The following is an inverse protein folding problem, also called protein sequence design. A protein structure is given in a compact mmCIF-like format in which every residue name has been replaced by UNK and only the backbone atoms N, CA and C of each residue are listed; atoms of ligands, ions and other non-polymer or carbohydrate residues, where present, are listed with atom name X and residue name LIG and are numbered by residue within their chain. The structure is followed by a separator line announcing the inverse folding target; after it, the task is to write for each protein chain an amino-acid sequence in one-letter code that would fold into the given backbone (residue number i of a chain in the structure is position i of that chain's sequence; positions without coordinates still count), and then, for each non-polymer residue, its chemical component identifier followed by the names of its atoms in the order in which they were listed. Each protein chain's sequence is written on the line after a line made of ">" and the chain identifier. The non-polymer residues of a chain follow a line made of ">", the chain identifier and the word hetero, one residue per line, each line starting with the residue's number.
data_IF_742500367075
#
_entry.id   IF_742500367075
#
_cell.length_a   1.000
_cell.length_b   1.000
_cell.length_c   1.000
_cell.angle_alpha   90.00
_cell.angle_beta   90.00
_cell.angle_gamma   90.00
#
_symmetry.space_group_name_H-M   'P 1'
#
loop_
_entity.id
_entity.type
_entity.pdbx_description
1 polymer ?
#
# COMPACT_ATOMS: atom_id res chain seq x y z
N UNK A 1 -15.03 4.12 -1.74
CA UNK A 1 -14.95 2.79 -0.79
C UNK A 1 -13.79 1.85 -0.78
N UNK A 2 -14.08 1.09 -2.62
CA UNK A 2 -12.96 0.61 -3.16
C UNK A 2 -11.67 1.06 -2.86
N UNK A 3 -11.09 2.19 -3.14
CA UNK A 3 -9.62 2.78 -3.12
C UNK A 3 -9.59 2.36 -1.83
N UNK A 4 -10.14 2.88 -0.48
CA UNK A 4 -9.32 2.09 0.64
C UNK A 4 -9.27 1.31 0.81
N UNK A 5 -9.90 -0.19 0.36
CA UNK A 5 -9.93 -1.71 0.52
C UNK A 5 -8.42 -1.84 -0.19
N UNK A 6 -8.57 -1.28 -1.51
CA UNK A 6 -7.22 -1.55 -2.37
C UNK A 6 -6.11 -1.00 -1.82
N UNK A 7 -6.00 0.00 -1.44
CA UNK A 7 -4.55 1.09 -0.40
C UNK A 7 -4.46 0.32 0.57
N UNK A 8 -4.98 -0.66 1.86
CA UNK A 8 -5.21 -1.55 2.40
C UNK A 8 -4.27 -2.66 2.23
N UNK A 9 -5.36 -3.28 1.49
CA UNK A 9 -4.55 -4.58 0.89
C UNK A 9 -3.42 -4.74 0.08
N UNK A 10 -3.13 -3.59 -0.73
CA UNK A 10 -2.01 -3.44 -1.36
C UNK A 10 -0.73 -3.46 -0.51
N UNK A 11 -0.74 -2.08 0.39
CA UNK A 11 -0.08 -2.19 1.60
C UNK A 11 0.31 -3.41 2.14
N UNK A 12 -0.90 -4.20 2.68
CA UNK A 12 -0.36 -5.38 3.27
C UNK A 12 0.16 -6.22 2.76
N UNK A 13 0.13 -6.69 1.19
CA UNK A 13 1.03 -7.35 0.46
C UNK A 13 2.02 -7.32 0.39
N UNK A 14 2.36 -6.38 -0.13
CA UNK A 14 3.57 -4.96 -0.47
C UNK A 14 4.91 -5.37 0.89
N UNK A 15 4.24 -4.97 2.17
CA UNK A 15 5.09 -4.58 3.29
C UNK A 15 5.23 -6.55 3.93
N UNK A 16 3.98 -7.09 3.36
CA UNK A 16 4.62 -8.48 3.76
C UNK A 16 5.76 -9.43 3.09
N UNK A 17 5.90 -9.09 1.92
CA UNK A 17 6.45 -9.74 0.94
C UNK A 17 8.17 -8.88 1.51
N UNK A 18 8.25 -7.54 1.84
CA UNK A 18 9.38 -7.03 2.28
C UNK A 18 10.07 -7.70 3.70
N UNK A 19 8.93 -8.03 4.15
CA UNK A 19 9.17 -8.56 5.97
C UNK A 19 9.78 -9.75 5.87
N UNK A 20 9.08 -10.65 4.44
CA UNK A 20 8.94 -12.16 4.69
C UNK A 20 10.53 -12.16 3.63
N UNK A 21 11.22 -11.61 2.82
CA UNK A 21 12.00 -11.76 1.75
C UNK A 21 12.92 -11.11 2.22
N UNK A 22 12.93 -9.57 2.76
CA UNK A 22 14.26 -8.85 2.84
C UNK A 22 15.37 -8.98 0.89
N UNK A 23 14.24 -9.31 0.19
CA UNK A 23 15.54 -9.34 -1.15
C UNK A 23 14.66 -8.25 -2.18
N UNK A 24 15.66 -7.37 -2.61
CA UNK A 24 15.08 -5.89 -3.70
C UNK A 24 14.41 -6.70 -4.85
N UNK A 25 14.85 -7.37 -5.23
CA UNK A 25 13.83 -8.08 -6.62
C UNK A 25 12.69 -8.47 -6.12
N UNK A 26 12.76 -9.59 -5.40
CA UNK A 26 11.12 -9.97 -5.29
C UNK A 26 10.05 -8.51 -4.39
N UNK A 27 10.46 -7.40 -4.00
CA UNK A 27 10.41 -6.17 -3.51
C UNK A 27 9.77 -5.54 -4.69
N UNK A 28 11.12 -5.51 -5.54
CA UNK A 28 10.73 -4.75 -6.60
C UNK A 28 9.25 -5.39 -7.91
N UNK A 29 9.32 -6.48 -7.86
CA UNK A 29 8.17 -7.17 -8.29
C UNK A 29 6.59 -7.58 -8.30
N UNK A 30 7.19 -7.23 -6.44
CA UNK A 30 5.84 -7.10 -5.47
C UNK A 30 4.86 -5.67 -5.55
N UNK A 31 6.42 -4.91 -5.64
CA UNK A 31 5.43 -3.01 -5.83
C UNK A 31 4.82 -3.32 -7.32
N UNK A 32 5.36 -3.64 -8.44
CA UNK A 32 4.93 -3.31 -9.68
C UNK A 32 3.93 -4.24 -9.66
N UNK A 33 3.43 -5.28 -9.50
CA UNK A 33 2.26 -6.15 -9.61
C UNK A 33 1.20 -5.05 -8.85
N UNK A 34 1.45 -4.92 -7.78
CA UNK A 34 0.32 -4.05 -6.71
C UNK A 34 -0.17 -2.97 -7.51
N UNK A 35 0.91 -1.91 -7.92
CA UNK A 35 0.85 -0.70 -8.96
C UNK A 35 -0.13 -1.50 -9.95
N UNK A 36 0.34 -2.43 -10.64
CA UNK A 36 -0.18 -2.63 -12.32
C UNK A 36 -2.10 -3.05 -11.64
N UNK A 37 -2.31 -3.79 -10.36
CA UNK A 37 -3.11 -4.38 -10.14
C UNK A 37 -4.64 -3.07 -9.64
N UNK A 38 -3.84 -2.30 -9.02
CA UNK A 38 -4.27 -1.39 -7.96
C UNK A 38 -4.72 0.13 -9.02
N UNK A 39 -3.75 0.15 -9.98
CA UNK A 39 -3.74 2.02 -10.35
C UNK A 39 -5.02 2.81 -10.87
N UNK A 40 -5.77 1.46 -11.79
CA UNK A 40 -6.82 2.53 -12.25
C UNK A 40 -8.08 2.30 -11.23
N UNK A 41 -8.00 2.04 -10.29
CA UNK A 41 -9.24 2.24 -9.32
C UNK A 41 -8.38 2.66 -8.00
N UNK A 42 -7.23 2.88 -7.54
CA UNK A 42 -7.01 4.08 -6.20
C UNK A 42 -6.15 5.06 -6.66
N UNK A 43 -5.38 5.05 -7.44
CA UNK A 43 -4.47 5.74 -7.96
C UNK A 43 -2.48 5.10 -7.52
N UNK A 44 -2.79 3.70 -6.79
CA UNK A 44 -1.83 2.59 -6.63
C UNK A 44 -0.68 3.53 -5.74
N UNK A 45 -1.14 3.93 -4.84
CA UNK A 45 -0.30 4.78 -4.38
C UNK A 45 0.54 4.17 -3.11
N UNK A 46 0.18 3.42 -2.36
CA UNK A 46 0.28 1.90 -1.31
C UNK A 46 1.32 2.52 -0.09
N UNK A 47 1.37 3.96 -0.13
CA UNK A 47 1.91 4.49 0.38
C UNK A 47 1.32 6.01 0.83
N UNK A 48 1.55 6.59 2.64
CA UNK A 48 1.61 7.62 2.77
C UNK A 48 2.51 8.55 2.11
N UNK A 49 3.91 8.93 1.94
CA UNK A 49 4.59 9.66 0.92
C UNK A 49 3.91 10.17 -0.52
N UNK A 50 3.62 8.77 -1.16
CA UNK A 50 2.78 9.00 -2.64
C UNK A 50 1.64 10.10 -2.68
N UNK A 51 1.26 9.56 -1.35
CA UNK A 51 -0.23 9.67 -1.22
C UNK A 51 -0.20 11.62 -1.08
N UNK A 52 0.49 12.08 -0.11
CA UNK A 52 0.83 13.77 0.26
C UNK A 52 1.26 14.20 -1.04
N UNK A 53 2.29 13.28 -1.81
CA UNK A 53 2.52 13.89 -3.13
C UNK A 53 2.00 14.31 -3.88
N UNK A 54 1.18 12.94 -4.16
CA UNK A 54 -0.07 12.88 -5.46
C UNK A 54 -1.46 14.23 -4.37
N UNK A 55 -1.10 14.21 -3.68
CA UNK A 55 -2.52 15.42 -2.88
C UNK A 55 -1.49 16.63 -3.32
N UNK A 56 -0.18 16.72 -3.03
CA UNK A 56 0.18 18.40 -3.03
C UNK A 56 -0.17 18.73 -4.59
N UNK A 57 -0.20 17.82 -5.94
CA UNK A 57 -0.06 18.12 -7.03
C UNK A 57 -1.66 17.86 -7.57
N UNK A 58 -2.03 17.91 -6.58
CA UNK A 58 -3.61 18.40 -7.28
C UNK A 58 -4.37 17.03 -7.65
N UNK A 59 -3.67 15.48 -7.72
CA UNK A 59 -3.80 14.76 -8.22
C UNK A 59 -4.61 13.40 -7.61
N UNK A 60 -4.72 13.86 -5.79
CA UNK A 60 -5.76 13.57 -4.72
C UNK A 60 -6.46 14.62 -4.15
N UNK A 61 -7.93 14.16 -3.94
CA UNK A 61 -8.58 15.11 -3.12
C UNK A 61 -7.92 15.40 -2.20
N UNK A 62 -7.32 16.69 -1.39
CA UNK A 62 -7.22 16.52 0.33
C UNK A 62 -7.80 16.03 1.31
N UNK A 63 -9.37 15.66 1.52
CA UNK A 63 -9.83 15.30 1.83
C UNK A 63 -9.96 13.63 1.89
N UNK A 64 -9.45 13.29 0.77
CA UNK A 64 -9.26 11.53 0.98
C UNK A 64 -7.52 11.21 1.17
N UNK A 65 -6.74 12.07 1.72
CA UNK A 65 -5.72 11.84 2.31
C UNK A 65 -5.14 11.24 3.21
N UNK A 66 -6.31 11.82 4.37
CA UNK A 66 -6.50 10.82 6.05
C UNK A 66 -6.78 9.84 5.61
N UNK A 67 -7.94 9.38 4.73
CA UNK A 67 -8.42 7.97 4.89
C UNK A 67 -7.10 7.10 4.04
N UNK A 68 -6.55 7.83 3.21
CA UNK A 68 -5.63 6.65 2.38
C UNK A 68 -4.24 6.06 3.39
N UNK A 69 -4.10 7.28 3.89
CA UNK A 69 -2.80 6.88 4.53
C UNK A 69 -3.43 6.17 6.12
N UNK A 70 -4.42 6.62 6.57
CA UNK A 70 -4.99 5.33 7.64
C UNK A 70 -5.31 3.96 6.92
N UNK A 71 -6.00 3.60 5.79
CA UNK A 71 -5.77 2.04 5.19
C UNK A 71 -4.42 2.21 4.47
N UNK A 72 -3.44 2.54 4.22
CA UNK A 72 -1.92 2.22 4.45
C UNK A 72 -1.07 1.76 5.44
N UNK A 73 -1.32 2.94 6.16
CA UNK A 73 -0.56 2.16 7.77
C UNK A 73 -1.51 0.88 8.30
N UNK A 74 -2.51 1.07 8.31
CA UNK A 74 -3.38 -0.16 8.88
C UNK A 74 -3.32 -1.37 7.92
N UNK A 75 -2.73 -1.71 6.54
CA UNK A 75 -2.61 -2.86 5.69
C UNK A 75 -1.04 -2.49 6.26
N UNK A 76 -0.40 -1.96 6.77
CA UNK A 76 1.22 -2.50 7.14
C UNK A 76 1.30 -3.14 8.08
N UNK A 77 0.20 -2.44 9.27
CA UNK A 77 0.52 -3.45 10.62
C UNK A 77 -0.31 -4.30 10.57
N UNK A 78 -1.44 -4.61 9.47
CA UNK A 78 -1.95 -6.45 9.28
C UNK A 78 -0.69 -6.80 9.36
N UNK A 79 0.32 -6.63 8.09
CA UNK A 79 1.10 -7.26 7.56
C UNK A 79 2.03 -7.82 8.71
N UNK A 80 2.18 -6.69 9.49
CA UNK A 80 3.51 -7.02 10.39
C UNK A 80 3.16 -8.30 11.14
N UNK A 81 1.58 -7.98 11.43
CA UNK A 81 0.93 -8.98 12.77
C UNK A 81 0.51 -10.45 12.35
N UNK A 82 0.85 -10.26 10.76
CA UNK A 82 0.48 -11.77 9.76
C UNK A 82 2.03 -12.57 10.24
N UNK A 83 3.07 -11.65 10.06
CA UNK A 83 4.23 -11.95 9.69
C UNK A 83 4.53 -12.48 10.92
N UNK A 84 4.25 -11.93 11.81
CA UNK A 84 4.53 -12.27 13.26
C UNK A 84 4.13 -13.56 13.82
N UNK A 85 2.82 -13.68 13.05
CA UNK A 85 2.09 -15.07 13.70
C UNK A 85 2.18 -16.28 13.00
N UNK A 86 2.21 -16.13 11.50
CA UNK A 86 2.28 -16.75 10.72
C UNK A 86 3.58 -16.30 9.97
N UNK A 87 4.69 -17.26 9.62
CA UNK A 87 5.32 -17.56 8.76
C UNK A 87 5.01 -18.19 7.73
N UNK A 88 4.60 -17.35 6.57
CA UNK A 88 4.09 -18.06 5.14
C UNK A 88 5.42 -17.92 4.40
#
# INVERSE_FOLDING_TARGET
>A
MYNYLVEFFGTAFFIYVILATGNPLAIGAALALVILLTSSISGGHINPAVSIVMASAGKLPTTELVPYCLAQVFGGLVALELYKRYKL
#
